data_IF_605292280449
#
_entry.id   IF_605292280449
#
_cell.length_a   1.000
_cell.length_b   1.000
_cell.length_c   1.000
_cell.angle_alpha   90.00
_cell.angle_beta   90.00
_cell.angle_gamma   90.00
#
_symmetry.space_group_name_H-M   'P 1'
#
loop_
_entity.id
_entity.type
_entity.pdbx_description
1 polymer ?
#
# COMPACT_ATOMS: atom_id res chain seq x y z
N UNK A 1 2.63 3.93 -35.22
CA UNK A 1 2.12 2.74 -35.07
C UNK A 1 1.53 2.65 -33.82
N UNK A 2 0.57 2.38 -33.53
CA UNK A 2 0.08 2.06 -32.08
C UNK A 2 -0.16 0.73 -31.69
N UNK A 3 0.67 0.43 -30.55
CA UNK A 3 0.98 -0.81 -29.85
C UNK A 3 -0.15 -0.36 -28.36
N UNK A 4 -1.49 -1.02 -28.61
CA UNK A 4 -2.43 -1.34 -27.72
C UNK A 4 -1.72 -2.99 -27.34
N UNK A 5 -1.69 -3.80 -26.53
CA UNK A 5 -1.31 -4.86 -25.47
C UNK A 5 -1.52 -4.57 -23.85
N UNK A 6 -2.39 -5.85 -23.73
CA UNK A 6 -3.45 -5.21 -22.30
C UNK A 6 -2.17 -5.76 -21.42
N UNK A 7 -1.78 -4.98 -20.43
CA UNK A 7 -1.15 -5.16 -18.92
C UNK A 7 -2.39 -6.10 -18.29
N UNK A 8 -2.13 -7.14 -18.35
CA UNK A 8 -2.15 -8.47 -17.68
C UNK A 8 -3.00 -7.83 -16.26
N UNK A 9 -4.49 -7.59 -15.73
CA UNK A 9 -4.65 -7.56 -14.14
C UNK A 9 -3.97 -9.06 -13.55
N UNK A 10 -3.67 -8.69 -12.35
CA UNK A 10 -3.37 -8.96 -11.70
C UNK A 10 -4.24 -9.44 -10.78
N UNK A 11 -4.94 -11.17 -10.30
CA UNK A 11 -5.59 -11.52 -9.50
C UNK A 11 -4.78 -11.26 -7.78
N UNK A 12 -5.43 -11.07 -6.90
CA UNK A 12 -5.44 -10.80 -5.33
C UNK A 12 -5.63 -12.39 -5.15
N UNK A 13 -5.19 -13.56 -4.65
CA UNK A 13 -5.49 -14.39 -4.25
C UNK A 13 -6.02 -13.88 -2.93
N UNK A 14 -7.27 -14.41 -2.40
CA UNK A 14 -8.12 -13.98 -1.27
C UNK A 14 -7.75 -14.98 -0.25
N UNK A 15 -7.77 -14.04 1.28
CA UNK A 15 -6.59 -14.88 2.18
C UNK A 15 -7.18 -16.23 2.59
N UNK A 16 -6.46 -17.02 2.11
CA UNK A 16 -6.24 -18.07 3.05
C UNK A 16 -4.49 -18.97 3.08
N UNK A 17 -4.48 -18.93 4.04
CA UNK A 17 -2.66 -19.55 4.78
C UNK A 17 -1.80 -20.32 3.87
N UNK A 18 -0.87 -19.06 3.47
CA UNK A 18 -0.11 -19.77 2.65
C UNK A 18 1.27 -19.59 3.22
N UNK A 19 1.37 -21.23 3.77
CA UNK A 19 2.44 -21.44 4.78
C UNK A 19 3.62 -21.73 3.81
N UNK A 20 4.45 -21.12 3.60
CA UNK A 20 6.04 -21.15 2.66
C UNK A 20 6.74 -21.97 3.47
N UNK A 21 7.11 -23.39 3.15
CA UNK A 21 8.03 -24.03 3.93
C UNK A 21 9.81 -23.40 3.97
N UNK A 22 10.17 -23.30 5.46
CA UNK A 22 11.25 -22.93 5.52
C UNK A 22 11.70 -24.25 5.43
N UNK A 23 13.21 -24.75 4.78
CA UNK A 23 13.99 -26.05 4.79
C UNK A 23 14.95 -25.80 6.21
N UNK A 24 14.53 -27.04 6.94
CA UNK A 24 15.78 -27.50 7.93
C UNK A 24 15.68 -26.85 9.22
N UNK A 25 15.00 -27.79 10.07
CA UNK A 25 15.27 -27.94 11.23
C UNK A 25 13.95 -28.33 12.14
N UNK A 26 13.89 -29.68 12.97
CA UNK A 26 13.25 -30.68 12.98
C UNK A 26 12.73 -30.77 14.49
N UNK A 27 11.12 -30.86 14.47
CA UNK A 27 10.34 -31.41 15.98
C UNK A 27 10.75 -30.33 17.33
N UNK A 28 9.36 -30.37 17.62
CA UNK A 28 8.81 -29.97 19.07
C UNK A 28 8.56 -28.29 19.53
N UNK A 29 7.67 -28.10 19.62
CA UNK A 29 6.75 -27.75 20.99
C UNK A 29 5.68 -26.97 20.61
N UNK A 30 4.77 -26.97 20.95
CA UNK A 30 3.07 -26.29 21.14
C UNK A 30 3.07 -25.11 21.82
N UNK A 31 3.47 -24.44 21.82
CA UNK A 31 3.61 -22.93 22.63
C UNK A 31 2.55 -22.36 21.74
N UNK A 32 0.94 -21.98 22.00
CA UNK A 32 0.09 -20.74 21.77
C UNK A 32 1.10 -19.53 22.78
N UNK A 33 1.32 -18.91 21.85
CA UNK A 33 1.98 -17.17 22.15
C UNK A 33 0.36 -16.47 21.76
N UNK A 34 -0.78 -16.61 22.55
CA UNK A 34 -1.39 -15.54 22.63
C UNK A 34 -1.21 -14.22 23.59
N UNK A 35 -0.71 -13.25 22.60
CA UNK A 35 0.25 -12.29 22.99
C UNK A 35 -0.84 -10.55 22.69
N UNK A 36 -1.06 -10.05 23.13
CA UNK A 36 -2.31 -9.19 23.08
C UNK A 36 -1.40 -7.85 22.41
N UNK A 37 -2.00 -7.37 21.31
CA UNK A 37 -1.87 -6.60 20.31
C UNK A 37 -1.87 -5.22 21.19
N UNK A 38 -0.50 -4.51 21.59
CA UNK A 38 -0.64 -3.49 22.25
C UNK A 38 -0.81 -2.30 20.98
N UNK A 39 -1.90 -1.57 21.19
CA UNK A 39 -2.57 -0.07 20.84
C UNK A 39 -1.59 0.61 20.68
N UNK A 40 -0.01 0.64 20.31
CA UNK A 40 0.68 1.53 20.52
C UNK A 40 0.76 2.33 19.32
N UNK A 41 0.28 3.66 19.16
CA UNK A 41 0.14 4.25 18.14
C UNK A 41 1.17 5.12 17.85
N UNK A 42 2.24 4.67 16.89
CA UNK A 42 3.66 5.11 16.23
C UNK A 42 3.50 6.81 16.25
N UNK A 43 4.31 7.81 17.10
CA UNK A 43 3.86 9.13 15.87
C UNK A 43 4.70 9.16 14.85
N UNK A 44 3.60 9.77 13.93
CA UNK A 44 4.07 9.94 12.10
C UNK A 44 4.90 11.32 11.96
N UNK A 45 6.28 11.23 13.12
CA UNK A 45 7.37 12.33 12.65
C UNK A 45 7.93 11.99 11.99
N UNK A 46 8.45 11.76 10.51
CA UNK A 46 9.88 11.82 10.11
C UNK A 46 9.62 11.63 8.47
N UNK A 47 8.65 11.64 7.91
CA UNK A 47 8.50 11.07 6.36
C UNK A 47 7.98 11.81 5.61
N UNK A 48 9.83 12.66 4.88
CA UNK A 48 9.68 13.81 4.26
C UNK A 48 9.43 13.23 2.68
N UNK A 49 7.78 13.51 1.83
CA UNK A 49 7.97 13.15 0.42
C UNK A 49 8.94 13.31 -0.61
N UNK A 50 9.47 12.13 -0.84
CA UNK A 50 10.33 11.93 -2.33
C UNK A 50 9.89 10.68 -3.32
N UNK A 51 9.84 11.03 -4.29
CA UNK A 51 9.22 10.29 -5.26
C UNK A 51 9.00 8.51 -5.39
N UNK A 52 8.28 7.84 -5.64
CA UNK A 52 8.50 6.89 -6.13
C UNK A 52 7.23 6.88 -7.09
N UNK A 53 8.00 7.19 -8.66
CA UNK A 53 7.10 8.04 -9.71
C UNK A 53 6.16 6.73 -10.24
N UNK A 54 6.31 5.53 -10.29
CA UNK A 54 5.59 4.65 -10.94
C UNK A 54 3.80 4.47 -9.96
N UNK A 55 3.95 4.78 -8.52
CA UNK A 55 2.69 4.62 -7.99
C UNK A 55 1.77 5.73 -8.56
N UNK A 56 2.72 6.94 -8.50
CA UNK A 56 1.87 8.62 -9.00
C UNK A 56 1.47 8.55 -10.08
N UNK A 57 2.07 7.22 -11.03
CA UNK A 57 1.10 7.23 -12.52
C UNK A 57 1.63 8.15 -13.30
N UNK A 58 3.14 9.06 -13.17
CA UNK A 58 3.69 10.15 -13.81
C UNK A 58 3.30 11.62 -13.18
N UNK A 59 2.44 11.66 -11.99
CA UNK A 59 1.80 12.83 -11.27
C UNK A 59 3.15 13.17 -10.19
N UNK A 60 3.68 14.12 -10.85
CA UNK A 60 4.94 14.48 -9.76
C UNK A 60 4.46 15.01 -8.79
N UNK A 61 5.11 15.29 -7.50
CA UNK A 61 5.11 16.20 -6.47
C UNK A 61 3.14 15.91 -5.75
N UNK A 62 2.59 15.34 -6.38
CA UNK A 62 0.80 15.21 -5.64
C UNK A 62 1.43 14.18 -4.37
N UNK A 63 0.01 13.95 -3.77
CA UNK A 63 0.12 13.37 -2.46
C UNK A 63 -0.58 11.94 -2.67
N UNK A 64 -1.43 11.78 -4.06
CA UNK A 64 -2.00 10.70 -4.50
C UNK A 64 -1.86 10.02 -5.28
N UNK A 65 -2.04 8.85 -6.18
CA UNK A 65 -1.73 8.20 -7.48
C UNK A 65 -2.20 8.52 -8.55
N UNK A 66 -3.04 9.93 -8.79
CA UNK A 66 -3.66 10.32 -9.73
C UNK A 66 -2.94 11.65 -9.97
N UNK A 67 -3.17 12.65 -11.34
CA UNK A 67 -2.89 14.08 -11.46
C UNK A 67 -3.62 15.38 -11.06
N UNK A 68 -4.34 14.73 -11.34
CA UNK A 68 -5.84 16.00 -11.58
C UNK A 68 -6.16 16.34 -10.00
N UNK A 69 -6.14 15.61 -8.88
CA UNK A 69 -6.56 17.13 -7.89
C UNK A 69 -5.46 15.72 -6.53
N UNK A 70 -5.33 16.25 -5.59
CA UNK A 70 -4.70 16.12 -4.25
C UNK A 70 -5.31 15.86 -2.95
N UNK A 71 -6.36 15.70 -3.82
CA UNK A 71 -7.47 15.26 -2.24
C UNK A 71 -7.62 13.65 -2.82
N UNK A 72 -8.44 13.28 -1.78
CA UNK A 72 -9.23 12.02 -1.64
C UNK A 72 -10.63 11.65 -0.89
N UNK A 73 -11.22 10.89 -2.05
CA UNK A 73 -12.71 10.73 -1.43
C UNK A 73 -13.02 9.14 -1.44
N UNK A 74 -14.41 8.74 -1.25
CA UNK A 74 -14.63 7.00 -1.29
C UNK A 74 -14.57 6.78 -2.60
N UNK A 75 -15.06 7.73 -3.54
CA UNK A 75 -15.12 7.65 -5.32
C UNK A 75 -13.50 7.61 -5.66
N UNK A 76 -12.73 7.49 -4.88
CA UNK A 76 -11.01 6.79 -5.74
C UNK A 76 -10.36 6.33 -4.82
N UNK A 77 -10.67 5.44 -3.80
CA UNK A 77 -10.08 4.74 -2.99
C UNK A 77 -11.01 3.92 -2.16
N UNK A 78 -11.07 2.46 -1.79
CA UNK A 78 -11.33 2.13 -0.25
C UNK A 78 -10.56 2.14 0.71
N UNK A 79 -11.24 3.38 1.29
CA UNK A 79 -10.32 3.87 3.04
C UNK A 79 -11.18 4.01 4.10
N UNK A 80 -10.93 4.07 5.28
CA UNK A 80 -11.59 4.73 5.93
C UNK A 80 -11.25 6.68 6.44
N UNK A 81 -12.67 6.73 5.89
CA UNK A 81 -12.78 8.89 5.47
C UNK A 81 -13.06 8.96 7.01
N UNK A 82 -11.84 10.29 7.27
CA UNK A 82 -12.19 11.19 8.51
C UNK A 82 -12.23 12.76 7.94
N UNK A 83 -13.45 12.97 7.38
CA UNK A 83 -13.16 14.54 6.58
C UNK A 83 -12.90 15.78 7.42
N UNK A 84 -12.06 16.63 6.78
CA UNK A 84 -11.56 17.40 7.40
C UNK A 84 -9.73 16.75 8.42
N UNK A 85 -9.96 16.04 8.42
CA UNK A 85 -8.49 15.70 9.10
C UNK A 85 -7.96 14.77 8.43
N UNK A 86 -7.34 14.58 7.58
CA UNK A 86 -6.53 15.90 7.01
C UNK A 86 -7.22 16.11 6.29
N UNK A 87 -7.11 17.52 6.15
CA UNK A 87 -8.19 18.68 5.03
C UNK A 87 -8.26 17.92 3.63
N UNK A 88 -7.15 17.31 2.99
CA UNK A 88 -7.21 16.15 1.47
C UNK A 88 -8.33 15.46 1.55
N UNK A 89 -8.66 14.86 2.76
CA UNK A 89 -9.85 13.90 2.94
C UNK A 89 -11.62 14.64 2.87
N UNK A 90 -11.96 14.38 1.67
CA UNK A 90 -13.10 15.26 1.63
C UNK A 90 -14.86 14.34 1.23
N UNK A 91 -14.63 13.65 1.67
CA UNK A 91 -16.06 12.72 1.77
C UNK A 91 -16.57 13.87 2.68
N UNK A 92 -18.27 13.71 2.86
CA UNK A 92 -19.43 14.23 3.38
C UNK A 92 -19.24 13.63 4.95
N UNK A 93 -19.09 12.01 5.07
CA UNK A 93 -18.70 11.29 5.99
C UNK A 93 -17.98 11.02 6.71
N UNK A 94 -17.68 10.39 7.84
CA UNK A 94 -16.52 9.21 8.54
C UNK A 94 -16.93 8.10 8.43
N UNK A 95 -16.18 7.52 8.37
CA UNK A 95 -16.02 6.16 8.26
C UNK A 95 -15.24 4.86 7.08
N UNK A 96 -16.14 3.82 7.01
CA UNK A 96 -15.49 2.88 5.92
C UNK A 96 -16.70 3.18 4.56
N UNK A 97 -15.89 3.03 3.48
CA UNK A 97 -16.56 3.32 2.11
C UNK A 97 -18.17 2.30 2.14
N UNK A 98 -18.77 2.80 1.81
CA UNK A 98 -19.97 2.50 1.64
C UNK A 98 -20.45 1.51 0.87
N UNK A 99 -20.36 1.14 0.10
CA UNK A 99 -20.20 -0.05 -1.09
C UNK A 99 -19.50 -1.20 -0.28
N UNK A 100 -18.92 -0.78 0.24
CA UNK A 100 -17.74 -2.07 0.83
C UNK A 100 -17.53 -2.21 1.98
N UNK A 101 -18.77 -2.16 2.56
CA UNK A 101 -19.32 -2.96 4.27
C UNK A 101 -20.55 -3.31 4.10
N UNK A 102 -20.77 -4.74 5.09
CA UNK A 102 -21.63 -5.02 5.71
C UNK A 102 -21.38 -4.46 7.18
N UNK A 103 -21.97 -5.63 8.03
CA UNK A 103 -21.52 -5.21 9.22
C UNK A 103 -20.11 -5.33 9.64
N UNK A 104 -19.38 -5.54 8.37
CA UNK A 104 -17.99 -6.01 8.79
C UNK A 104 -17.11 -4.74 7.28
N UNK A 105 -16.18 -4.10 7.17
CA UNK A 105 -15.45 -3.66 5.95
C UNK A 105 -14.92 -4.39 5.54
N UNK A 106 -15.02 -4.48 4.44
CA UNK A 106 -13.91 -5.49 3.27
C UNK A 106 -13.01 -5.00 2.09
N UNK A 107 -12.51 -5.29 1.59
CA UNK A 107 -12.00 -5.00 0.48
C UNK A 107 -12.55 -4.60 -1.10
N UNK A 108 -12.64 -4.13 -2.10
CA UNK A 108 -13.32 -4.07 -3.42
C UNK A 108 -12.47 -4.73 -4.01
N UNK A 109 -13.69 -5.07 -5.34
CA UNK A 109 -12.66 -6.23 -6.38
C UNK A 109 -11.35 -5.25 -6.73
N UNK A 110 -10.15 -5.94 -7.27
CA UNK A 110 -9.50 -5.15 -8.14
C UNK A 110 -9.67 -4.25 -9.77
N UNK A 111 -9.48 -3.13 -9.55
CA UNK A 111 -10.10 -2.71 -10.70
C UNK A 111 -10.95 -1.40 -10.45
N UNK A 112 -11.92 -1.65 -9.12
CA UNK A 112 -12.93 -1.03 -8.70
C UNK A 112 -13.05 0.56 -9.15
N UNK A 113 -11.70 1.64 -8.54
CA UNK A 113 -11.29 2.77 -9.36
C UNK A 113 -10.99 3.27 -10.44
N UNK A 114 -10.64 4.30 -10.23
CA UNK A 114 -9.96 4.64 -11.75
C UNK A 114 -8.65 4.69 -11.66
N UNK A 115 -7.74 4.01 -12.82
CA UNK A 115 -6.63 4.00 -13.02
C UNK A 115 -5.67 5.13 -12.96
N UNK A 116 -4.55 5.08 -12.05
CA UNK A 116 -2.92 5.95 -12.92
C UNK A 116 -2.94 6.25 -14.04
N UNK A 117 -2.08 7.46 -14.14
CA UNK A 117 -1.68 7.72 -16.05
C UNK A 117 -0.50 6.48 -15.82
N UNK A 118 -0.66 5.42 -15.56
CA UNK A 118 0.33 4.05 -16.10
C UNK A 118 -0.36 3.03 -16.37
N UNK A 119 -2.36 3.31 -16.15
CA UNK A 119 -2.94 2.03 -15.90
C UNK A 119 -3.20 1.46 -14.83
N UNK A 120 -2.41 2.13 -13.74
CA UNK A 120 -2.40 0.98 -12.33
C UNK A 120 -3.11 1.51 -11.31
N UNK A 121 -4.05 0.41 -11.09
CA UNK A 121 -5.30 0.23 -10.02
C UNK A 121 -5.17 0.41 -8.59
N UNK A 122 -6.04 0.56 -7.51
CA UNK A 122 -5.97 0.57 -6.38
C UNK A 122 -4.39 0.94 -5.87
N UNK A 123 -4.20 2.13 -6.48
CA UNK A 123 -2.69 2.53 -5.60
C UNK A 123 -2.43 3.30 -4.73
N UNK A 124 -3.91 3.24 -4.02
CA UNK A 124 -4.25 3.93 -2.63
C UNK A 124 -5.70 3.30 -2.08
N UNK A 125 -5.24 2.99 -0.89
CA UNK A 125 -6.41 2.36 -0.37
C UNK A 125 -6.39 0.75 -0.65
N UNK A 126 -7.55 -0.09 -0.32
CA UNK A 126 -7.65 -1.19 -0.84
C UNK A 126 -7.21 -2.56 0.59
N UNK A 127 -5.97 -2.47 0.42
CA UNK A 127 -4.75 -3.30 0.40
C UNK A 127 -3.17 -2.76 0.64
N UNK A 128 -2.51 -2.82 1.83
CA UNK A 128 -0.74 -2.76 2.12
C UNK A 128 -0.67 -4.09 0.83
N UNK A 129 0.31 -3.04 0.35
CA UNK A 129 0.79 -3.96 -0.57
C UNK A 129 2.68 -3.87 0.00
N UNK A 130 3.29 -4.80 0.08
CA UNK A 130 4.21 -5.47 0.68
C UNK A 130 5.20 -5.55 -0.68
N UNK A 131 6.54 -4.42 -0.28
CA UNK A 131 7.56 -4.41 -1.05
C UNK A 131 8.91 -4.78 -0.89
N UNK A 132 9.70 -5.68 -1.61
CA UNK A 132 10.90 -6.00 -1.51
C UNK A 132 12.00 -5.52 -0.43
N UNK A 133 11.26 -3.97 -0.40
CA UNK A 133 12.56 -2.84 0.54
C UNK A 133 12.99 -3.45 1.71
N UNK A 134 13.76 -3.24 2.67
CA UNK A 134 13.68 -3.30 3.60
C UNK A 134 13.10 -1.69 4.13
N UNK A 135 12.90 -1.15 5.42
CA UNK A 135 12.05 -0.17 6.24
C UNK A 135 13.49 -0.26 6.89
N UNK A 136 13.97 0.95 6.69
CA UNK A 136 14.71 2.25 7.63
C UNK A 136 14.35 3.73 7.38
N UNK A 137 13.56 4.08 8.37
CA UNK A 137 13.60 5.37 8.30
C UNK A 137 14.52 6.56 8.08
N UNK A 138 15.84 6.44 8.14
CA UNK A 138 17.08 6.96 7.81
C UNK A 138 17.53 6.95 6.34
N UNK A 139 17.25 6.32 5.74
CA UNK A 139 17.42 5.45 4.26
C UNK A 139 17.10 6.69 3.83
N UNK A 140 15.62 6.87 3.66
CA UNK A 140 14.61 7.57 2.84
C UNK A 140 15.27 9.08 3.08
N UNK A 141 15.89 9.38 3.93
CA UNK A 141 16.36 11.12 4.27
C UNK A 141 17.58 11.08 2.60
N UNK A 142 18.17 10.01 2.60
CA UNK A 142 19.90 9.75 2.13
C UNK A 142 19.65 8.87 0.71
N UNK A 143 18.45 9.22 -0.12
CA UNK A 143 18.59 7.90 -1.17
C UNK A 143 19.30 8.16 -2.14
N UNK A 144 19.65 7.27 -2.72
CA UNK A 144 20.30 7.40 -4.06
C UNK A 144 19.86 7.84 -5.23
N UNK A 145 20.29 8.76 -6.39
CA UNK A 145 19.75 9.25 -6.92
C UNK A 145 18.83 8.19 -8.37
N UNK A 146 19.79 6.97 -8.00
CA UNK A 146 19.59 6.03 -9.01
C UNK A 146 19.48 4.64 -8.84
N UNK A 147 17.70 4.34 -9.00
CA UNK A 147 17.35 2.48 -8.48
C UNK A 147 17.57 2.02 -6.85
N UNK A 148 17.33 3.28 -6.02
CA UNK A 148 17.68 2.89 -4.59
C UNK A 148 16.93 1.66 -4.40
N UNK A 149 17.67 0.46 -4.22
CA UNK A 149 16.89 -0.75 -3.23
C UNK A 149 17.11 -1.33 -2.34
N UNK A 150 16.87 0.15 -1.42
CA UNK A 150 16.85 0.07 -0.08
C UNK A 150 18.05 -0.42 0.96
N UNK A 151 17.84 -0.58 2.10
CA UNK A 151 18.66 -0.51 2.73
C UNK A 151 19.17 -2.34 2.66
N UNK A 152 20.45 -2.77 3.01
CA UNK A 152 21.15 -3.70 2.71
C UNK A 152 20.20 -5.15 3.15
N UNK A 153 20.29 -4.61 4.66
CA UNK A 153 19.54 -5.53 5.95
C UNK A 153 18.09 -4.87 6.88
N UNK A 154 17.44 -5.26 7.15
CA UNK A 154 16.51 -4.74 8.24
C UNK A 154 15.64 -5.95 9.30
N UNK A 155 15.07 -4.84 9.85
CA UNK A 155 14.04 -6.11 10.77
C UNK A 155 12.51 -5.95 9.95
N UNK A 156 12.04 -5.32 9.20
CA UNK A 156 10.99 -4.87 8.60
C UNK A 156 11.11 -4.82 7.22
N UNK A 157 9.94 -5.31 6.27
CA UNK A 157 9.53 -4.92 5.09
C UNK A 157 8.61 -3.53 4.62
N UNK A 158 9.31 -2.87 3.73
CA UNK A 158 8.13 -2.06 3.72
C UNK A 158 6.58 -2.40 2.63
N UNK A 159 5.78 -1.53 3.67
CA UNK A 159 4.18 -1.53 3.07
C UNK A 159 3.68 0.09 2.68
N UNK A 160 3.56 -0.31 1.37
CA UNK A 160 2.83 1.37 0.93
C UNK A 160 1.10 0.85 0.38
N UNK A 161 0.84 1.92 0.49
CA UNK A 161 -0.66 2.33 0.32
C UNK A 161 -1.72 2.61 0.84
N UNK A 162 -1.70 2.13 1.63
CA UNK A 162 -2.81 1.45 2.82
C UNK A 162 -3.90 0.06 2.44
N UNK A 163 -4.42 0.30 3.29
CA UNK A 163 -6.05 -0.93 3.52
C UNK A 163 -7.15 0.14 3.72
N UNK A 164 -7.82 -0.80 3.56
CA UNK A 164 -9.45 -0.29 3.37
C UNK A 164 -10.21 0.00 4.95
N UNK A 165 -9.38 0.06 5.74
CA UNK A 165 -9.06 0.50 7.25
C UNK A 165 -8.42 1.49 7.72
N UNK A 166 -7.02 2.23 7.03
CA UNK A 166 -6.02 2.51 7.09
C UNK A 166 -6.93 4.32 6.42
N UNK A 167 -6.44 5.17 7.43
CA UNK A 167 -7.02 7.11 7.41
C UNK A 167 -6.12 7.35 5.99
N UNK A 168 -6.93 8.29 5.79
CA UNK A 168 -6.24 9.23 4.33
C UNK A 168 -4.79 9.19 4.45
N UNK A 169 -4.20 9.61 5.12
CA UNK A 169 -2.78 9.83 5.76
C UNK A 169 -1.76 8.54 5.20
N UNK A 170 -2.57 7.56 5.20
CA UNK A 170 -1.55 6.06 5.15
C UNK A 170 -1.73 5.94 3.82
N UNK A 171 -2.71 6.60 2.79
CA UNK A 171 -3.19 6.49 1.64
C UNK A 171 -2.00 6.77 0.59
N UNK A 172 -1.39 7.98 0.71
CA UNK A 172 -0.68 8.73 -0.01
C UNK A 172 0.00 7.66 -0.50
N UNK A 173 0.60 8.20 -1.77
CA UNK A 173 1.76 7.65 -2.65
C UNK A 173 3.08 7.21 -1.81
N UNK A 174 3.48 8.29 -0.86
CA UNK A 174 4.87 8.09 -0.27
C UNK A 174 5.27 7.75 0.69
N UNK A 175 3.89 7.37 1.47
CA UNK A 175 3.82 6.48 2.64
C UNK A 175 3.90 5.45 3.14
N UNK A 176 4.91 5.32 3.32
CA UNK A 176 5.87 3.82 4.00
C UNK A 176 5.18 3.31 5.49
N UNK A 177 5.05 1.83 5.88
CA UNK A 177 4.75 1.43 6.87
C UNK A 177 5.54 0.10 7.18
N UNK A 178 6.06 0.06 8.10
CA UNK A 178 6.75 -1.45 8.95
C UNK A 178 5.38 -2.42 9.50
N UNK A 179 4.48 -2.70 8.75
CA UNK A 179 3.26 -3.18 9.57
C UNK A 179 2.83 -4.78 9.21
N UNK A 180 2.03 -5.28 9.19
CA UNK A 180 1.27 -7.00 8.92
C UNK A 180 0.19 -7.03 7.94
N UNK A 181 -0.05 -6.11 7.38
CA UNK A 181 -1.41 -6.43 6.49
C UNK A 181 -0.78 -6.64 4.97
N UNK A 182 -1.48 -7.71 4.72
CA UNK A 182 -0.96 -8.65 3.51
C UNK A 182 -1.62 -8.14 2.09
N UNK A 183 -0.63 -7.98 1.45
CA UNK A 183 -1.50 -7.60 -0.03
C UNK A 183 -0.19 -7.08 -0.52
N UNK A 184 -0.10 -7.65 -2.25
CA UNK A 184 1.16 -7.68 -3.11
C UNK A 184 0.85 -7.84 -4.30
N UNK A 185 0.91 -6.85 -5.48
CA UNK A 185 1.46 -7.06 -6.58
C UNK A 185 3.23 -6.94 -7.35
N UNK A 186 3.03 -8.05 -8.33
CA UNK A 186 4.04 -8.51 -8.74
C UNK A 186 4.73 -7.20 -9.96
N UNK A 187 6.50 -7.36 -9.92
CA UNK A 187 6.59 -6.47 -11.19
C UNK A 187 7.78 -7.54 -11.84
N UNK A 188 8.28 -7.17 -12.81
CA UNK A 188 8.48 -7.50 -13.84
C UNK A 188 9.92 -6.53 -14.03
N UNK A 189 10.97 -7.21 -14.48
CA UNK A 189 12.31 -6.54 -14.97
C UNK A 189 12.12 -6.63 -16.58
N UNK A 190 12.43 -5.86 -16.91
CA UNK A 190 12.33 -5.38 -18.70
C UNK A 190 13.45 -6.01 -19.37
N UNK A 191 12.90 -7.38 -19.78
CA UNK A 191 14.06 -8.47 -20.70
C UNK A 191 13.73 -9.55 -20.23
N UNK A 192 12.58 -10.20 -19.91
CA UNK A 192 12.31 -10.92 -19.20
C UNK A 192 10.91 -11.72 -20.06
N UNK A 193 10.45 -11.65 -21.54
CA UNK A 193 9.35 -11.98 -21.86
C UNK A 193 9.63 -12.94 -22.64
#
# INVERSE_FOLDING_TARGET
>A
MRLNGPMLAASVMGARRCIIPMPGSRQSTRREMSRRIPTGRPTATGCRPRPSGRRRGGATGRRFPWADSDNISHERANYQARPGDPDYDVNPTSGFHPDYKDDMPYTSPVGSFAPNGYELYDMAGNVWEWVWDWFDAEYYDNLPATDPRGPASGSYRVFRGGGWGSLAQYCQAAFRYDGSDLGFRLALSPGHQ
#
